data_IF_821332444512
#
_entry.id   IF_821332444512
#
_cell.length_a   1.000
_cell.length_b   1.000
_cell.length_c   1.000
_cell.angle_alpha   90.00
_cell.angle_beta   90.00
_cell.angle_gamma   90.00
#
_symmetry.space_group_name_H-M   'P 1'
#
loop_
_entity.id
_entity.type
_entity.pdbx_description
1 polymer ?
#
# COMPACT_ATOMS: atom_id res chain seq x y z
N UNK A 1 16.64 -5.84 7.10
CA UNK A 1 15.39 -6.09 6.24
C UNK A 1 16.08 -5.60 4.67
N UNK A 2 16.33 -5.76 3.70
CA UNK A 2 16.84 -5.54 2.67
C UNK A 2 16.12 -5.04 1.43
N UNK A 3 16.37 -3.98 0.73
CA UNK A 3 14.87 -2.91 -0.33
C UNK A 3 14.39 -3.95 -1.15
N UNK A 4 15.04 -4.76 -1.61
CA UNK A 4 14.45 -6.14 -2.34
C UNK A 4 12.77 -6.69 -1.97
N UNK A 5 13.32 -7.31 -0.67
CA UNK A 5 12.35 -7.97 0.22
C UNK A 5 10.94 -7.18 0.73
N UNK A 6 11.26 -5.85 0.65
CA UNK A 6 10.68 -5.05 1.32
C UNK A 6 9.74 -4.64 -0.17
N UNK A 7 10.21 -4.13 -1.12
CA UNK A 7 9.55 -4.10 -2.31
C UNK A 7 8.69 -5.17 -2.97
N UNK A 8 8.89 -6.82 -2.52
CA UNK A 8 8.26 -7.84 -2.52
C UNK A 8 7.12 -7.83 -1.97
N UNK A 9 7.30 -7.35 -0.78
CA UNK A 9 5.65 -7.19 0.04
C UNK A 9 4.45 -5.86 -0.42
N UNK A 10 5.40 -5.20 -1.22
CA UNK A 10 4.37 -3.81 -1.84
C UNK A 10 3.82 -4.47 -3.03
N UNK A 11 4.77 -5.42 -3.82
CA UNK A 11 4.37 -6.26 -5.14
C UNK A 11 3.17 -7.58 -4.96
N UNK A 12 3.70 -8.10 -3.70
CA UNK A 12 2.07 -8.56 -3.20
C UNK A 12 1.30 -8.22 -2.97
N UNK A 13 1.32 -7.10 -2.46
CA UNK A 13 -0.13 -6.40 -1.97
C UNK A 13 -0.76 -5.61 -3.17
N UNK A 14 -0.16 -5.04 -4.62
CA UNK A 14 -0.70 -5.24 -5.67
C UNK A 14 -1.31 -5.91 -6.22
N UNK A 15 -0.67 -7.09 -6.16
CA UNK A 15 -1.53 -8.52 -6.79
C UNK A 15 -2.59 -9.39 -5.70
N UNK A 16 -2.69 -8.94 -4.48
CA UNK A 16 -3.84 -9.23 -4.08
C UNK A 16 -5.08 -8.34 -4.22
N UNK A 17 -4.53 -7.09 -4.83
CA UNK A 17 -5.33 -5.60 -5.16
C UNK A 17 -6.20 -6.25 -6.56
N UNK A 18 -5.39 -6.83 -7.12
CA UNK A 18 -5.47 -7.04 -8.61
C UNK A 18 -5.90 -8.09 -9.03
N UNK A 19 -6.08 -8.96 -7.82
CA UNK A 19 -7.26 -9.99 -8.10
C UNK A 19 -8.38 -10.04 -7.26
N UNK A 20 -9.00 -8.73 -6.90
CA UNK A 20 -10.11 -8.20 -6.17
C UNK A 20 -11.22 -8.48 -7.17
N UNK A 21 -12.36 -8.88 -7.15
CA UNK A 21 -13.23 -8.90 -8.01
C UNK A 21 -13.84 -7.55 -8.37
N UNK A 22 -14.12 -6.88 -7.71
CA UNK A 22 -13.96 -5.67 -8.23
C UNK A 22 -12.61 -4.75 -9.22
N UNK A 23 -11.73 -5.00 -9.10
CA UNK A 23 -10.21 -4.23 -9.50
C UNK A 23 -10.48 -4.08 -10.65
N UNK A 24 -11.14 -4.89 -11.81
CA UNK A 24 -11.33 -4.88 -13.01
C UNK A 24 -12.15 -4.21 -14.03
N UNK A 25 -13.74 -3.83 -13.32
CA UNK A 25 -14.46 -2.62 -13.18
C UNK A 25 -14.10 -1.52 -12.34
N UNK A 26 -13.38 -1.23 -11.78
CA UNK A 26 -12.93 -0.02 -10.93
C UNK A 26 -11.62 0.28 -11.79
N UNK A 27 -10.93 -0.41 -12.53
CA UNK A 27 -9.70 -0.28 -13.62
C UNK A 27 -10.01 0.54 -14.44
N UNK A 28 -11.38 0.12 -14.97
CA UNK A 28 -11.71 0.77 -16.45
C UNK A 28 -12.20 2.09 -16.02
N UNK A 29 -13.21 2.32 -15.50
CA UNK A 29 -13.61 3.85 -14.64
C UNK A 29 -12.94 4.62 -14.46
N UNK A 30 -11.38 4.05 -13.56
CA UNK A 30 -9.96 5.04 -13.16
C UNK A 30 -10.85 5.46 -11.51
N UNK A 31 -11.55 4.22 -11.11
CA UNK A 31 -12.41 4.91 -9.83
C UNK A 31 -13.06 4.34 -9.01
N UNK A 32 -13.14 4.11 -7.29
CA UNK A 32 -13.57 3.20 -6.81
C UNK A 32 -12.36 2.70 -5.40
N UNK A 33 -12.81 2.75 -4.31
CA UNK A 33 -11.42 2.01 -3.63
C UNK A 33 -10.34 0.73 -3.65
N UNK A 34 -10.54 -0.06 -4.62
CA UNK A 34 -9.82 -0.83 -4.80
C UNK A 34 -9.14 -0.64 -6.11
N UNK A 35 -9.71 0.36 -6.67
CA UNK A 35 -8.40 0.78 -7.86
C UNK A 35 -7.68 2.42 -7.11
N UNK A 36 -8.36 3.03 -6.01
CA UNK A 36 -7.46 4.04 -5.72
C UNK A 36 -6.44 4.03 -4.64
N UNK A 37 -6.68 2.37 -4.08
CA UNK A 37 -5.59 1.59 -3.16
C UNK A 37 -4.42 1.08 -3.79
N UNK A 38 -5.24 0.56 -5.07
CA UNK A 38 -4.12 -0.31 -6.06
C UNK A 38 -3.15 1.20 -6.45
N UNK A 39 -3.39 2.16 -6.68
CA UNK A 39 -2.50 2.78 -7.53
C UNK A 39 -1.77 3.83 -6.75
N UNK A 40 -2.47 3.89 -5.54
CA UNK A 40 -1.45 4.57 -4.25
C UNK A 40 -0.90 3.71 -3.85
N UNK A 41 -0.60 2.18 -4.11
CA UNK A 41 0.52 1.18 -3.82
C UNK A 41 1.18 1.15 -4.57
N UNK A 42 0.89 1.25 -5.82
CA UNK A 42 1.71 1.47 -6.84
C UNK A 42 2.91 2.22 -6.82
N UNK A 43 2.03 3.37 -6.59
CA UNK A 43 2.83 4.61 -6.38
C UNK A 43 3.77 4.56 -5.41
N UNK A 44 3.47 3.71 -4.50
CA UNK A 44 4.68 3.75 -3.60
C UNK A 44 5.44 2.98 -3.92
N UNK A 45 5.29 1.74 -4.62
CA UNK A 45 6.41 1.13 -4.85
C UNK A 45 7.69 1.73 -5.97
N UNK A 46 7.08 2.81 -6.70
CA UNK A 46 7.84 4.09 -7.63
C UNK A 46 8.52 4.26 -7.07
N UNK A 47 8.08 4.61 -5.71
CA UNK A 47 8.93 5.90 -4.97
C UNK A 47 9.88 5.17 -3.87
N UNK A 48 9.83 3.53 -3.61
CA UNK A 48 11.00 2.94 -3.16
C UNK A 48 11.97 2.51 -3.75
N UNK A 49 11.45 2.94 -5.69
CA UNK A 49 12.88 2.41 -6.35
C UNK A 49 13.23 3.61 -6.75
N UNK A 50 12.61 5.00 -6.15
CA UNK A 50 13.46 6.33 -6.70
C UNK A 50 14.73 6.37 -5.75
N UNK A 51 15.78 7.35 -5.90
CA UNK A 51 16.74 7.60 -5.28
C UNK A 51 16.46 9.22 -4.34
N UNK A 52 15.50 9.62 -5.35
CA UNK A 52 15.23 11.06 -4.83
C UNK A 52 13.78 11.10 -3.95
N UNK A 53 13.49 9.95 -3.70
CA UNK A 53 12.19 10.11 -2.58
C UNK A 53 12.62 9.66 -1.10
N UNK A 54 12.39 10.43 0.22
CA UNK A 54 12.81 10.39 1.41
C UNK A 54 12.36 9.16 1.96
N UNK A 55 12.77 8.09 2.37
CA UNK A 55 13.05 6.99 2.58
C UNK A 55 11.58 6.37 3.52
N UNK A 56 11.09 8.05 4.74
CA UNK A 56 10.74 7.69 5.40
C UNK A 56 9.50 8.62 4.68
N UNK A 57 9.12 9.19 3.98
CA UNK A 57 7.65 9.35 2.86
C UNK A 57 7.36 8.22 2.33
N UNK A 58 7.96 7.02 1.55
CA UNK A 58 7.69 5.66 1.60
C UNK A 58 7.19 4.73 2.74
N UNK A 59 7.73 5.21 4.12
CA UNK A 59 7.74 4.11 4.87
C UNK A 59 6.00 4.85 5.74
N UNK A 60 5.73 6.05 5.84
CA UNK A 60 4.64 6.57 6.04
C UNK A 60 3.50 6.73 5.47
N UNK A 61 3.81 5.87 3.99
CA UNK A 61 2.59 5.62 2.83
C UNK A 61 2.23 4.23 2.82
N UNK A 62 3.19 3.35 3.42
CA UNK A 62 2.60 1.92 3.75
C UNK A 62 2.00 1.72 5.17
N UNK A 63 2.39 2.75 6.41
CA UNK A 63 1.25 3.16 7.48
C UNK A 63 0.02 3.61 6.84
N UNK A 64 -0.03 4.40 6.50
CA UNK A 64 -0.87 4.96 5.73
C UNK A 64 -1.91 4.00 4.87
N UNK A 65 -1.64 3.25 4.37
CA UNK A 65 -2.09 2.68 3.60
C UNK A 65 -2.71 1.25 4.20
N UNK A 66 -2.51 0.75 5.51
CA UNK A 66 -2.61 -0.13 6.12
C UNK A 66 -4.25 0.65 7.06
N UNK A 67 -3.34 1.89 7.38
CA UNK A 67 -4.74 1.98 8.56
C UNK A 67 -5.75 2.62 7.22
N UNK A 68 -5.81 3.09 5.73
CA UNK A 68 -6.86 2.52 5.58
C UNK A 68 -7.58 1.48 4.84
N UNK A 69 -6.35 -0.05 4.68
CA UNK A 69 -7.41 -0.81 4.79
C UNK A 69 -8.01 -1.25 6.12
N UNK A 70 -8.03 -0.97 6.95
CA UNK A 70 -8.39 -1.26 7.83
C UNK A 70 -9.30 -0.16 8.91
N UNK A 71 -9.61 0.75 7.78
CA UNK A 71 -10.54 2.01 7.94
C UNK A 71 -12.10 1.81 8.64
N UNK A 72 -12.34 1.76 9.55
CA UNK A 72 -13.80 1.42 9.95
C UNK A 72 -14.94 3.15 9.90
N UNK A 73 -14.03 3.88 9.81
CA UNK A 73 -14.41 5.48 9.88
C UNK A 73 -15.43 5.65 8.51
N UNK A 74 -15.18 5.46 7.68
CA UNK A 74 -15.89 5.47 6.06
C UNK A 74 -15.04 6.78 5.56
N UNK A 75 -13.73 7.16 6.31
CA UNK A 75 -12.95 8.11 5.44
C UNK A 75 -12.56 7.87 4.03
N UNK A 76 -12.12 6.29 3.93
CA UNK A 76 -11.76 5.90 2.72
C UNK A 76 -12.77 6.03 1.85
N UNK A 77 -14.39 5.47 1.59
CA UNK A 77 -15.36 5.50 1.52
C UNK A 77 -15.48 7.06 0.95
N UNK A 78 -15.57 8.00 1.79
CA UNK A 78 -15.60 9.46 1.30
C UNK A 78 -14.95 9.78 0.21
N UNK A 79 -13.57 9.53 0.53
CA UNK A 79 -12.43 9.63 -0.62
C UNK A 79 -13.00 9.02 -1.57
N UNK A 80 -13.27 7.85 -1.65
CA UNK A 80 -13.68 6.95 -3.06
C UNK A 80 -15.28 7.23 -3.49
N UNK A 81 -15.75 8.51 -3.37
CA UNK A 81 -17.12 8.80 -4.02
C UNK A 81 -18.63 7.88 -3.58
N UNK A 82 -18.36 7.51 -1.96
CA UNK A 82 -18.96 6.72 -1.54
C UNK A 82 -19.26 5.09 -2.01
N UNK A 83 -18.05 4.63 -2.58
CA UNK A 83 -17.65 3.20 -2.79
C UNK A 83 -17.82 2.55 -1.23
N UNK A 84 -18.40 1.49 -1.30
CA UNK A 84 -18.48 0.72 0.67
C UNK A 84 -18.05 -1.13 0.09
N UNK A 85 -17.30 -1.10 -0.85
CA UNK A 85 -16.46 -2.16 -1.50
C UNK A 85 -15.74 -2.50 -0.02
N UNK A 86 -15.83 -3.51 0.62
CA UNK A 86 -14.67 -3.98 1.99
C UNK A 86 -13.32 -4.70 1.04
N UNK A 87 -12.37 -4.35 1.98
CA UNK A 87 -11.24 -5.50 1.91
C UNK A 87 -11.20 -6.52 2.46
N UNK A 88 -10.72 -7.72 1.40
CA UNK A 88 -10.54 -9.36 1.77
C UNK A 88 -9.76 -9.62 3.11
N UNK A 89 -9.33 -10.21 3.92
CA UNK A 89 -8.49 -10.73 5.21
C UNK A 89 -6.82 -10.52 4.38
N UNK A 90 -7.05 -11.58 3.09
CA UNK A 90 -5.94 -11.12 2.21
C UNK A 90 -5.00 -10.07 2.06
N UNK A 91 -5.45 -8.57 1.59
CA UNK A 91 -5.42 -7.69 1.32
C UNK A 91 -4.74 -6.92 2.90
N UNK A 92 -5.87 -7.25 3.80
CA UNK A 92 -5.45 -6.65 5.53
C UNK A 92 -4.19 -7.15 5.94
N UNK A 93 -4.11 -8.68 5.24
CA UNK A 93 -2.41 -9.40 6.16
C UNK A 93 -1.01 -8.67 5.39
N UNK A 94 -1.60 -8.42 3.86
CA UNK A 94 -0.41 -7.91 2.98
C UNK A 94 -0.32 -6.64 3.34
N UNK A 95 -1.19 -5.42 3.57
CA UNK A 95 -0.71 -4.33 3.91
C UNK A 95 0.14 -4.25 5.15
N UNK A 96 -0.29 -5.17 6.38
CA UNK A 96 0.36 -4.92 7.63
C UNK A 96 1.75 -5.54 7.51
N UNK A 97 2.13 -6.75 6.25
CA UNK A 97 3.15 -7.63 6.21
C UNK A 97 4.21 -6.37 5.53
N UNK A 98 3.50 -5.24 4.31
CA UNK A 98 4.25 -3.96 3.70
C UNK A 98 4.53 -2.76 4.93
N UNK A 99 3.71 -2.78 6.10
CA UNK A 99 3.75 -1.39 7.23
C UNK A 99 5.41 -2.25 7.50
N UNK A 100 4.90 -2.93 8.22
CA UNK A 100 6.43 -4.10 9.05
C UNK A 100 7.15 -4.44 8.59
N UNK A 101 7.48 -4.57 6.98
CA UNK A 101 8.81 -4.70 6.19
C UNK A 101 9.36 -3.26 6.33
N UNK A 102 8.31 -2.15 5.76
CA UNK A 102 8.87 -0.39 5.29
C UNK A 102 9.66 -0.08 6.88
N UNK A 103 9.30 -0.49 7.89
CA UNK A 103 9.76 0.04 9.11
C UNK A 103 11.09 -0.57 9.59
N UNK A 104 11.43 -1.92 9.11
CA UNK A 104 12.43 -2.97 9.38
C UNK A 104 13.35 -2.18 8.08
N UNK A 105 13.08 -2.05 7.51
CA UNK A 105 13.91 -1.52 6.13
C UNK A 105 14.48 -0.29 6.95
N UNK A 106 13.48 0.64 7.33
CA UNK A 106 14.10 2.17 7.16
C UNK A 106 15.45 2.10 8.56
N UNK A 107 14.81 0.99 9.60
CA UNK A 107 15.67 0.48 10.61
C UNK A 107 16.95 -0.06 10.75
N UNK A 108 16.86 -0.68 9.67
CA UNK A 108 17.94 -1.14 9.15
C UNK A 108 19.44 -0.47 8.00
N UNK A 109 18.52 0.27 7.60
CA UNK A 109 19.41 1.80 7.24
C UNK A 109 20.08 2.67 8.15
N UNK A 110 18.82 3.29 8.89
CA UNK A 110 19.98 4.06 10.17
C UNK A 110 21.07 2.94 11.01
N UNK A 111 21.23 1.72 11.15
CA UNK A 111 22.23 1.32 11.43
C UNK A 111 23.58 1.20 10.72
N UNK A 112 23.42 1.74 9.44
CA UNK A 112 24.23 1.42 8.02
C UNK A 112 24.85 2.83 7.76
N UNK A 113 24.20 3.86 8.81
CA UNK A 113 24.34 5.45 8.20
C UNK A 113 25.07 6.06 9.43
N UNK A 114 25.52 5.32 10.34
CA UNK A 114 25.98 5.63 11.47
C UNK A 114 27.82 5.16 11.59
#
# INVERSE_FOLDING_TARGET
MSLAAFEDSIKALISSLEAHEKFRGQQTQQSGKVFFMWDFAKNTLRMSQSNTEPKSNVMQRCIFANLLFHDTTGTLTLLCGGDTTEFGDDVKQKSADCEKKAGEWEAAQNLTSA
#
